data_IF_185921450070
#
_entry.id   IF_185921450070
#
_cell.length_a   1.000
_cell.length_b   1.000
_cell.length_c   1.000
_cell.angle_alpha   90.00
_cell.angle_beta   90.00
_cell.angle_gamma   90.00
#
_symmetry.space_group_name_H-M   'P 1'
#
loop_
_entity.id
_entity.type
_entity.pdbx_description
1 polymer ?
#
# COMPACT_ATOMS: atom_id res chain seq x y z
N UNK A 1 -15.20 -8.68 -5.56
CA UNK A 1 -14.60 -9.01 -4.16
C UNK A 1 -12.91 -9.11 -4.00
N UNK A 2 -12.32 -9.48 -4.80
CA UNK A 2 -10.85 -8.96 -5.30
C UNK A 2 -10.23 -7.81 -5.46
N UNK A 3 -10.98 -6.86 -6.09
CA UNK A 3 -10.83 -6.01 -5.94
C UNK A 3 -10.64 -5.33 -4.64
N UNK A 4 -11.62 -5.24 -3.31
CA UNK A 4 -11.67 -4.87 -2.25
C UNK A 4 -10.77 -5.23 -1.76
N UNK A 5 -10.25 -6.68 -2.02
CA UNK A 5 -9.51 -7.19 -1.01
C UNK A 5 -7.98 -6.70 -0.96
N UNK A 6 -7.21 -6.42 -2.61
CA UNK A 6 -6.07 -5.72 -2.88
C UNK A 6 -5.87 -4.51 -2.32
N UNK A 7 -7.37 -3.25 -2.55
CA UNK A 7 -7.36 -2.42 -2.29
C UNK A 7 -6.88 -2.25 -0.56
N UNK A 8 -7.66 -3.20 0.02
CA UNK A 8 -7.46 -3.52 2.01
C UNK A 8 -6.08 -3.50 2.04
N UNK A 9 -5.77 -4.59 1.20
CA UNK A 9 -4.56 -5.08 1.40
C UNK A 9 -3.60 -3.66 1.42
N UNK A 10 -3.54 -3.22 0.24
CA UNK A 10 -2.88 -1.64 -0.30
C UNK A 10 -2.77 -0.67 1.18
N UNK A 11 -4.06 -0.44 2.26
CA UNK A 11 -3.81 0.31 3.05
C UNK A 11 -3.71 -0.54 4.70
N UNK A 12 -3.28 -1.27 4.17
CA UNK A 12 -2.68 -2.11 5.27
C UNK A 12 -1.25 -2.39 5.02
N UNK A 13 -0.71 -2.29 4.24
CA UNK A 13 0.32 -1.80 3.44
C UNK A 13 1.16 -0.88 4.08
N UNK A 14 0.50 0.61 4.37
CA UNK A 14 0.78 2.19 4.77
C UNK A 14 0.54 1.91 6.17
N UNK A 15 -0.12 0.59 6.84
CA UNK A 15 -0.46 0.57 8.12
C UNK A 15 1.15 -0.16 8.86
N UNK A 16 1.56 -0.91 8.01
CA UNK A 16 2.69 -1.77 8.34
C UNK A 16 4.02 -1.04 7.93
N UNK A 17 3.74 0.07 6.96
CA UNK A 17 5.21 0.52 6.84
C UNK A 17 5.11 2.16 8.25
N UNK A 18 3.98 1.96 8.40
CA UNK A 18 4.25 3.24 9.02
C UNK A 18 4.67 2.41 10.83
N UNK A 19 4.21 1.52 10.89
CA UNK A 19 4.72 1.03 12.38
C UNK A 19 5.96 0.21 12.25
N UNK A 20 6.73 -0.11 10.85
CA UNK A 20 8.00 -0.17 10.64
C UNK A 20 8.78 0.86 11.06
N UNK A 21 8.26 2.13 10.74
CA UNK A 21 9.65 3.76 10.95
C UNK A 21 9.28 3.79 12.64
N UNK A 22 7.75 3.54 13.34
CA UNK A 22 7.50 4.00 14.30
C UNK A 22 8.90 2.91 15.38
N UNK A 23 8.55 1.67 14.58
CA UNK A 23 9.41 0.61 15.56
C UNK A 23 10.82 1.18 15.90
N UNK A 24 11.41 1.68 15.30
CA UNK A 24 12.92 1.98 15.19
C UNK A 24 13.62 1.04 15.12
N UNK A 25 13.89 0.62 13.91
CA UNK A 25 14.75 -0.59 13.66
C UNK A 25 14.15 -2.36 14.36
N UNK A 26 13.02 -2.17 14.80
CA UNK A 26 12.19 -3.31 15.93
C UNK A 26 12.71 -3.18 16.94
N UNK A 27 13.41 -2.10 17.40
CA UNK A 27 13.40 -1.69 19.25
C UNK A 27 12.58 -1.82 19.94
N UNK A 28 10.71 -1.06 19.45
CA UNK A 28 9.80 -1.17 20.75
C UNK A 28 9.10 -1.70 19.93
N UNK A 29 8.45 -2.24 20.93
CA UNK A 29 7.43 -3.45 21.54
C UNK A 29 6.31 -3.13 20.45
N UNK A 30 5.96 -2.83 20.44
CA UNK A 30 4.20 -2.31 20.24
C UNK A 30 4.19 -2.06 18.81
N UNK A 31 4.99 -1.12 18.46
CA UNK A 31 4.99 -1.10 16.75
C UNK A 31 5.58 -1.90 16.11
N UNK A 32 6.51 -2.89 16.84
CA UNK A 32 6.60 -3.72 15.87
C UNK A 32 5.66 -4.75 15.86
N UNK A 33 5.09 -5.37 17.12
CA UNK A 33 3.87 -6.14 17.13
C UNK A 33 2.69 -6.07 16.03
N UNK A 34 2.44 -4.36 16.07
CA UNK A 34 1.50 -3.98 14.90
C UNK A 34 1.70 -3.74 13.57
N UNK A 35 3.43 -3.93 13.73
CA UNK A 35 3.43 -4.11 12.09
C UNK A 35 3.44 -5.69 11.55
N UNK A 36 3.97 -6.46 12.41
CA UNK A 36 3.96 -8.15 12.30
C UNK A 36 1.95 -8.08 12.10
N UNK A 37 1.10 -7.62 12.87
CA UNK A 37 -0.32 -7.82 12.53
C UNK A 37 -0.80 -7.23 11.31
N UNK A 38 -0.11 -6.01 11.06
CA UNK A 38 -0.31 -5.29 9.54
C UNK A 38 -0.20 -5.93 8.50
N UNK A 39 0.99 -6.45 8.73
CA UNK A 39 1.55 -7.46 7.42
C UNK A 39 0.94 -8.53 7.08
N UNK A 40 0.88 -9.18 8.29
CA UNK A 40 -0.16 -10.56 8.12
C UNK A 40 -0.79 -10.62 7.39
N UNK A 41 -1.85 -9.09 7.95
CA UNK A 41 -3.42 -9.46 7.03
C UNK A 41 -3.21 -8.69 5.81
N UNK A 42 -2.25 -8.18 5.24
CA UNK A 42 -1.77 -7.46 3.95
C UNK A 42 -1.41 -8.53 3.39
N UNK A 43 -0.43 -9.08 3.48
CA UNK A 43 0.16 -10.74 2.24
C UNK A 43 -1.29 -11.32 2.07
N UNK A 44 -2.16 -12.20 3.51
CA UNK A 44 -3.33 -13.02 3.17
C UNK A 44 -4.26 -11.92 2.22
N UNK A 45 -4.32 -11.53 2.34
CA UNK A 45 -5.38 -10.71 1.57
C UNK A 45 -5.15 -10.44 0.28
N UNK A 46 -3.54 -9.66 -0.24
CA UNK A 46 -2.95 -9.84 -1.39
C UNK A 46 -2.86 -11.69 -2.21
N UNK A 47 -2.40 -12.51 -0.47
CA UNK A 47 -2.71 -14.03 -1.54
C UNK A 47 -4.19 -14.40 -1.87
N UNK A 48 -5.09 -13.95 -1.18
CA UNK A 48 -6.27 -14.34 -1.49
C UNK A 48 -6.59 -13.82 -3.06
N UNK A 49 -6.28 -12.95 -3.04
CA UNK A 49 -6.80 -11.68 -4.35
C UNK A 49 -6.35 -12.59 -5.62
N UNK A 50 -4.73 -13.03 -5.06
CA UNK A 50 -4.04 -13.88 -7.01
C UNK A 50 -4.51 -14.69 -7.08
N UNK A 51 -5.84 -15.34 -6.29
CA UNK A 51 -6.69 -16.34 -7.08
C UNK A 51 -7.61 -15.96 -8.19
N UNK A 52 -7.98 -14.60 -8.28
CA UNK A 52 -8.64 -13.89 -8.73
C UNK A 52 -8.45 -12.94 -9.75
N UNK A 53 -7.14 -12.39 -9.49
CA UNK A 53 -6.47 -11.48 -10.42
C UNK A 53 -5.03 -11.82 -11.25
N UNK A 54 -4.74 -11.32 -11.94
CA UNK A 54 -3.26 -11.92 -12.63
C UNK A 54 -2.09 -11.20 -11.43
N UNK A 55 -1.09 -11.70 -11.57
CA UNK A 55 -0.06 -11.19 -10.36
C UNK A 55 0.13 -9.94 -10.53
N UNK A 56 0.79 -9.50 -11.42
CA UNK A 56 1.20 -8.44 -12.09
C UNK A 56 0.18 -6.81 -11.56
N UNK A 57 -1.04 -7.08 -11.88
CA UNK A 57 -2.22 -6.34 -11.73
C UNK A 57 -2.31 -6.34 -10.26
N UNK A 58 -2.33 -7.49 -9.24
CA UNK A 58 -2.61 -7.27 -8.20
C UNK A 58 -1.34 -6.55 -7.17
N UNK A 59 -0.47 -6.81 -7.57
CA UNK A 59 0.87 -6.94 -6.81
C UNK A 59 1.05 -4.95 -7.38
N UNK A 60 0.91 -4.62 -8.41
CA UNK A 60 0.90 -3.48 -9.25
C UNK A 60 0.08 -2.47 -8.17
N UNK A 61 -1.61 -2.89 -7.86
CA UNK A 61 -2.43 -2.47 -7.21
C UNK A 61 -1.58 -1.99 -5.38
N UNK A 62 -1.03 -3.17 -5.13
CA UNK A 62 -1.37 -3.66 -3.76
C UNK A 62 0.24 -2.49 -3.10
N UNK A 63 0.85 -2.46 -4.07
CA UNK A 63 2.79 -1.35 -4.03
C UNK A 63 2.52 -0.25 -4.15
N UNK A 64 1.35 0.13 -5.33
CA UNK A 64 1.06 1.59 -5.83
C UNK A 64 0.11 2.05 -4.65
N UNK A 65 -0.82 1.62 -3.88
CA UNK A 65 -1.53 2.03 -2.91
C UNK A 65 -0.81 2.11 -1.61
N UNK A 66 0.22 1.08 -1.65
CA UNK A 66 0.79 1.41 -0.46
C UNK A 66 1.93 2.27 -0.41
N UNK A 67 2.42 2.58 -1.50
CA UNK A 67 3.69 3.48 -1.81
C UNK A 67 2.92 4.78 -1.64
N UNK A 68 1.80 5.14 -2.60
CA UNK A 68 1.15 6.69 -2.81
C UNK A 68 0.46 6.56 -1.25
N UNK A 69 0.01 5.96 -0.46
CA UNK A 69 -0.62 6.33 0.81
C UNK A 69 0.44 6.48 1.97
N UNK A 70 1.30 5.80 2.31
CA UNK A 70 2.45 5.76 2.48
C UNK A 70 3.06 6.87 2.59
N UNK A 71 4.02 7.67 1.07
CA UNK A 71 4.55 8.61 0.77
C UNK A 71 3.61 10.12 1.48
N UNK A 72 2.10 10.14 1.02
CA UNK A 72 1.16 10.52 1.41
C UNK A 72 1.24 11.06 3.11
N UNK A 73 1.43 10.10 4.10
CA UNK A 73 1.39 9.67 5.12
C UNK A 73 2.52 10.42 5.52
N UNK A 74 3.75 9.99 4.94
CA UNK A 74 5.00 10.42 5.75
C UNK A 74 5.13 12.22 5.66
N UNK A 75 4.63 12.59 4.51
CA UNK A 75 4.39 13.80 3.88
C UNK A 75 3.67 14.58 5.46
N UNK A 76 3.00 14.24 5.93
CA UNK A 76 1.55 14.73 6.73
C UNK A 76 2.26 14.33 8.23
N UNK A 77 2.69 13.20 8.39
CA UNK A 77 2.95 13.05 10.14
C UNK A 77 4.56 12.88 9.86
N UNK A 78 5.40 12.28 9.58
CA UNK A 78 6.69 12.33 9.58
C UNK A 78 7.65 13.47 8.73
N UNK A 79 6.70 14.67 8.50
CA UNK A 79 7.46 15.82 7.77
C UNK A 79 8.23 15.65 6.59
N UNK A 80 7.78 14.90 5.80
CA UNK A 80 8.54 14.22 4.57
C UNK A 80 8.64 15.37 3.54
N UNK A 81 9.52 15.74 3.02
CA UNK A 81 9.62 16.93 2.00
C UNK A 81 8.22 16.96 1.11
N UNK A 82 8.12 17.99 0.62
CA UNK A 82 6.78 18.32 -0.18
C UNK A 82 7.22 18.93 -1.50
N UNK A 83 7.09 17.98 -2.48
CA UNK A 83 7.54 18.95 -3.82
C UNK A 83 6.43 18.44 -4.81
N UNK A 84 6.31 20.14 -5.87
CA UNK A 84 5.51 19.44 -7.16
C UNK A 84 6.24 18.07 -7.77
N UNK A 85 7.60 17.81 -7.69
CA UNK A 85 7.60 16.18 -8.34
C UNK A 85 7.23 15.02 -7.29
N UNK A 86 7.38 15.51 -6.29
CA UNK A 86 6.47 14.54 -4.74
C UNK A 86 5.47 14.19 -5.50
N UNK A 87 4.68 15.00 -5.46
CA UNK A 87 3.24 15.43 -5.40
C UNK A 87 2.43 14.83 -7.36
N UNK A 88 3.01 14.76 -7.76
CA UNK A 88 3.17 14.61 -9.33
C UNK A 88 3.56 13.15 -9.91
N UNK A 89 4.57 12.33 -8.85
CA UNK A 89 4.89 11.42 -8.26
C UNK A 89 3.49 10.35 -8.46
N UNK A 90 3.46 10.77 -7.12
CA UNK A 90 1.80 9.98 -6.15
C UNK A 90 0.84 9.89 -7.11
N UNK A 91 0.61 11.41 -7.76
CA UNK A 91 -0.75 11.42 -8.61
C UNK A 91 -0.39 10.44 -10.11
N UNK A 92 0.87 10.46 -10.42
CA UNK A 92 0.66 9.48 -11.22
C UNK A 92 0.48 7.53 -10.88
N UNK A 93 1.25 7.54 -9.50
CA UNK A 93 1.06 6.33 -9.24
C UNK A 93 -0.65 6.13 -9.48
N UNK A 94 -1.54 6.79 -8.64
CA UNK A 94 -2.88 6.83 -8.19
C UNK A 94 -3.42 6.57 -9.59
N UNK A 95 -2.85 7.32 -10.49
CA UNK A 95 -3.88 6.74 -11.55
C UNK A 95 -3.53 5.99 -12.20
N UNK A 96 -2.27 5.29 -12.60
CA UNK A 96 -1.62 4.21 -12.90
C UNK A 96 -2.45 2.97 -12.48
N UNK A 97 -3.06 3.31 -11.06
CA UNK A 97 -3.53 1.80 -10.14
C UNK A 97 -5.19 1.92 -10.93
N UNK A 98 -5.84 3.11 -10.93
CA UNK A 98 -6.93 3.70 -11.91
C UNK A 98 -7.00 2.93 -12.83
N UNK A 99 -6.25 3.04 -13.58
CA UNK A 99 -5.82 2.40 -14.98
C UNK A 99 -5.90 0.97 -15.16
N UNK A 100 -5.73 0.82 -14.22
CA UNK A 100 -5.28 -1.22 -13.96
C UNK A 100 -6.62 -1.55 -13.84
N UNK A 101 -7.34 -0.83 -13.12
CA UNK A 101 -8.80 -1.52 -12.81
C UNK A 101 -9.69 -0.98 -13.94
N UNK A 102 -9.43 -0.20 -14.74
CA UNK A 102 -10.43 -0.12 -15.89
C UNK A 102 -9.95 -0.98 -16.97
N UNK A 103 -8.59 -1.60 -17.02
CA UNK A 103 -8.30 -2.53 -18.05
C UNK A 103 -8.82 -3.76 -17.78
N UNK A 104 -8.51 -4.26 -16.27
CA UNK A 104 -8.68 -5.35 -15.73
C UNK A 104 -10.50 -5.41 -15.94
N UNK A 105 -11.45 -4.65 -15.81
CA UNK A 105 -12.89 -5.07 -15.80
C UNK A 105 -13.51 -5.50 -17.00
N UNK A 106 -12.50 -4.64 -18.00
CA UNK A 106 -12.66 -5.10 -18.96
C UNK A 106 -12.65 -6.40 -19.75
N UNK A 107 -11.95 -7.33 -18.79
CA UNK A 107 -12.45 -8.58 -19.44
C UNK A 107 -13.07 -9.52 -18.98
#
# INVERSE_FOLDING_TARGET
MAWIAVITAGFLEVGFATMLKLSNGFTKLWPSLAFIVFAAGSFSLLSWSLKFLPIGTAYAVWTGIGAAGTAILGMIIFKDPVSIARISAIAFIIFGVILLNFSSSSH
#
